data_IF_855303068545
#
_entry.id   IF_855303068545
#
_cell.length_a   1.000
_cell.length_b   1.000
_cell.length_c   1.000
_cell.angle_alpha   90.00
_cell.angle_beta   90.00
_cell.angle_gamma   90.00
#
_symmetry.space_group_name_H-M   'P 1'
#
loop_
_entity.id
_entity.type
_entity.pdbx_description
1 polymer ?
#
# COMPACT_ATOMS: atom_id res chain seq x y z
N UNK A 1 -8.89 -10.62 16.54
CA UNK A 1 -8.29 -9.64 16.09
C UNK A 1 -7.13 -10.38 15.10
N UNK A 2 -6.49 -11.59 15.14
CA UNK A 2 -5.79 -11.63 13.81
C UNK A 2 -6.27 -11.38 12.14
N UNK A 3 -7.67 -12.21 12.01
CA UNK A 3 -8.98 -12.15 11.06
C UNK A 3 -8.89 -11.08 10.47
N UNK A 4 -9.52 -10.01 11.60
CA UNK A 4 -9.84 -8.95 11.03
C UNK A 4 -8.64 -8.04 10.18
N UNK A 5 -7.61 -7.90 11.29
CA UNK A 5 -6.05 -7.26 10.84
C UNK A 5 -5.49 -7.71 9.44
N UNK A 6 -5.73 -9.15 9.38
CA UNK A 6 -5.21 -9.79 8.08
C UNK A 6 -6.28 -9.16 6.80
N UNK A 7 -7.59 -9.20 6.93
CA UNK A 7 -8.62 -8.82 5.79
C UNK A 7 -8.24 -7.81 5.77
N UNK A 8 -7.92 -6.82 6.62
CA UNK A 8 -7.79 -5.01 5.98
C UNK A 8 -6.96 -4.78 5.58
N UNK A 9 -5.60 -5.75 5.80
CA UNK A 9 -4.50 -5.62 4.46
C UNK A 9 -4.22 -6.47 3.74
N UNK A 10 -5.26 -7.57 3.18
CA UNK A 10 -5.22 -8.54 2.33
C UNK A 10 -5.24 -7.74 0.76
N UNK A 11 -6.15 -6.35 0.62
CA UNK A 11 -6.36 -5.96 -0.67
C UNK A 11 -5.03 -5.17 -1.04
N UNK A 12 -3.99 -5.01 -0.03
CA UNK A 12 -2.60 -3.77 -0.12
C UNK A 12 -1.49 -5.05 -0.49
N UNK A 13 -1.55 -6.28 0.32
CA UNK A 13 -0.60 -7.54 0.29
C UNK A 13 -0.62 -7.75 -1.40
N UNK A 14 -2.43 -8.06 -2.07
CA UNK A 14 -2.15 -8.42 -2.97
C UNK A 14 -2.07 -7.32 -3.82
N UNK A 15 -2.04 -6.14 -4.22
CA UNK A 15 -2.03 -4.92 -4.98
C UNK A 15 -0.06 -5.19 -4.86
N UNK A 16 0.93 -5.38 -3.93
CA UNK A 16 2.46 -5.73 -3.75
C UNK A 16 2.77 -6.53 -4.07
N UNK A 17 1.82 -7.73 -4.58
CA UNK A 17 2.23 -8.85 -5.15
C UNK A 17 2.21 -8.75 -6.59
N UNK A 18 1.41 -7.84 -7.30
CA UNK A 18 1.14 -7.71 -8.92
C UNK A 18 2.14 -6.49 -8.92
N UNK A 19 2.44 -5.35 -8.23
CA UNK A 19 3.55 -4.56 -7.97
C UNK A 19 5.04 -4.88 -8.87
N UNK A 20 5.14 -6.39 -7.63
CA UNK A 20 6.44 -6.64 -7.62
C UNK A 20 6.96 -7.09 -8.66
N UNK A 21 6.03 -7.82 -9.64
CA UNK A 21 5.97 -8.13 -10.90
C UNK A 21 6.31 -7.40 -12.26
N UNK A 22 6.17 -5.74 -12.24
CA UNK A 22 6.35 -4.89 -12.94
C UNK A 22 7.77 -4.06 -12.26
N UNK A 23 7.61 -3.68 -10.59
CA UNK A 23 9.18 -3.08 -10.31
C UNK A 23 10.04 -3.98 -9.95
N UNK A 24 9.89 -3.51 -7.92
CA UNK A 24 10.39 -4.83 -7.82
C UNK A 24 9.81 -5.22 -6.02
N UNK A 25 10.84 -6.54 -5.28
CA UNK A 25 9.84 -6.62 -3.93
C UNK A 25 9.98 -5.55 -2.86
N UNK A 26 11.25 -4.27 -3.23
CA UNK A 26 11.56 -3.75 -2.18
C UNK A 26 10.59 -2.55 -2.35
N UNK A 27 10.06 -2.46 -3.60
CA UNK A 27 9.48 -0.99 -3.77
C UNK A 27 8.00 -1.52 -3.63
N UNK A 28 7.12 -2.52 -3.48
CA UNK A 28 6.43 -2.86 -3.67
C UNK A 28 6.02 -3.29 -2.26
N UNK A 29 7.33 -3.76 -1.17
CA UNK A 29 7.12 -3.63 0.11
C UNK A 29 7.36 -2.37 0.48
N UNK A 30 7.85 -1.03 0.28
CA UNK A 30 7.63 -0.31 0.96
C UNK A 30 6.32 0.95 0.79
N UNK A 31 5.48 0.23 -0.58
CA UNK A 31 4.25 0.77 -0.93
C UNK A 31 3.22 0.20 0.07
N UNK A 32 3.21 -1.23 0.40
CA UNK A 32 2.35 -1.62 1.21
C UNK A 32 2.80 -1.48 3.16
N UNK A 33 4.02 -1.08 3.39
CA UNK A 33 4.24 -0.41 4.20
C UNK A 33 3.49 0.62 4.23
N UNK A 34 3.96 1.97 3.40
CA UNK A 34 3.42 3.13 3.39
C UNK A 34 1.78 3.72 3.72
N UNK A 35 0.83 2.88 3.06
CA UNK A 35 -0.61 2.47 2.78
C UNK A 35 -1.09 2.00 4.00
N UNK A 36 -0.17 1.07 4.71
CA UNK A 36 -0.58 0.46 6.49
C UNK A 36 -0.34 1.44 7.43
N UNK A 37 0.66 2.52 7.30
CA UNK A 37 1.37 3.30 8.09
C UNK A 37 0.59 4.40 7.91
N UNK A 38 0.04 4.87 7.08
CA UNK A 38 -1.76 5.83 6.71
C UNK A 38 -2.83 5.36 7.23
N UNK A 39 -3.14 4.19 6.97
CA UNK A 39 -4.32 3.78 7.87
C UNK A 39 -4.11 3.91 9.44
N UNK A 40 -3.09 3.58 9.70
CA UNK A 40 -2.79 3.74 11.53
C UNK A 40 -2.87 5.35 12.16
N UNK A 41 -2.48 5.84 11.04
CA UNK A 41 -3.01 7.13 10.94
C UNK A 41 -4.04 7.77 11.10
N UNK A 42 -5.11 7.20 11.07
CA UNK A 42 -6.70 7.23 10.89
C UNK A 42 -7.07 7.35 9.46
N UNK A 43 -6.30 7.10 8.42
CA UNK A 43 -7.06 7.41 7.10
C UNK A 43 -7.93 5.99 6.66
N UNK A 44 -8.99 6.15 5.69
CA UNK A 44 -9.46 5.07 5.70
C UNK A 44 -9.05 4.38 4.65
N UNK A 45 -9.00 2.79 3.71
CA UNK A 45 -8.33 2.35 3.04
C UNK A 45 -8.12 3.34 1.76
N UNK A 46 -8.96 3.47 1.46
CA UNK A 46 -9.28 4.46 0.35
C UNK A 46 -8.06 5.32 -0.14
N UNK A 47 -8.04 6.58 0.89
CA UNK A 47 -7.69 7.59 1.33
C UNK A 47 -6.13 7.12 1.34
N UNK A 48 -5.70 6.44 1.67
CA UNK A 48 -4.43 6.24 2.07
C UNK A 48 -3.68 5.61 1.02
N UNK A 49 -4.47 4.69 0.32
CA UNK A 49 -3.92 4.61 -1.11
C UNK A 49 -3.86 5.51 -2.42
N UNK A 50 -4.88 6.57 -2.17
CA UNK A 50 -4.55 7.57 -3.23
C UNK A 50 -3.74 8.36 -2.70
N UNK A 51 -3.01 8.58 -1.43
CA UNK A 51 -2.49 9.41 -1.05
C UNK A 51 -0.85 8.51 -1.67
N UNK A 52 -0.42 7.42 -1.39
CA UNK A 52 0.78 6.76 -2.25
C UNK A 52 0.66 6.73 -3.36
N UNK A 53 -0.23 7.03 -4.51
CA UNK A 53 0.07 7.04 -5.44
C UNK A 53 0.24 8.53 -6.26
N UNK A 54 -0.26 9.33 -5.24
CA UNK A 54 -0.13 10.57 -5.40
C UNK A 54 1.64 11.25 -5.45
N UNK A 55 2.28 9.97 -4.48
CA UNK A 55 3.82 10.24 -4.35
C UNK A 55 4.40 9.63 -5.56
N UNK A 56 3.79 8.74 -6.08
CA UNK A 56 4.36 7.79 -7.34
C UNK A 56 3.88 8.71 -8.61
N UNK A 57 3.52 9.22 -9.05
CA UNK A 57 3.11 10.57 -10.14
C UNK A 57 3.98 11.49 -9.75
N UNK A 58 4.65 11.94 -9.02
CA UNK A 58 5.70 12.87 -9.01
C UNK A 58 7.16 12.30 -9.13
N UNK A 59 7.18 11.06 -8.85
CA UNK A 59 8.39 10.32 -9.28
C UNK A 59 8.57 10.07 -10.80
N UNK A 60 7.95 10.44 -11.34
CA UNK A 60 7.77 9.56 -12.92
C UNK A 60 8.34 11.47 -13.78
N UNK A 61 8.47 12.46 -13.12
CA UNK A 61 9.04 13.93 -14.22
C UNK A 61 10.56 14.07 -13.43
#
# INVERSE_FOLDING_TARGET
MKSHVLNSIAPFVIYGLHEAKHTSFAHALQEVAAITYLMGNGMDPQTAYLTLESWEINEMF
#
